data_IF_425648713682
#
_entry.id   IF_425648713682
#
_cell.length_a   1.000
_cell.length_b   1.000
_cell.length_c   1.000
_cell.angle_alpha   90.00
_cell.angle_beta   90.00
_cell.angle_gamma   90.00
#
_symmetry.space_group_name_H-M   'P 1'
#
loop_
_entity.id
_entity.type
_entity.pdbx_description
1 polymer ?
#
# COMPACT_ATOMS: atom_id res chain seq x y z
N UNK A 1 -3.51 -22.25 29.78
CA UNK A 1 -4.18 -21.17 29.27
C UNK A 1 -3.48 -19.58 29.54
N UNK A 2 -3.41 -19.14 28.45
CA UNK A 2 -2.43 -18.21 28.71
C UNK A 2 -3.25 -17.45 29.91
N UNK A 3 -2.49 -16.50 30.54
CA UNK A 3 -3.05 -15.50 31.53
C UNK A 3 -3.31 -13.98 30.96
N UNK A 4 -4.90 -14.40 31.17
CA UNK A 4 -5.54 -13.21 30.11
C UNK A 4 -5.50 -11.74 31.49
N UNK A 5 -5.31 -10.79 31.15
CA UNK A 5 -5.21 -9.64 32.16
C UNK A 5 -5.88 -8.14 32.17
N UNK A 6 -6.71 -7.61 32.20
CA UNK A 6 -7.20 -6.22 32.10
C UNK A 6 -6.08 -5.04 32.47
N UNK A 7 -5.97 -4.17 30.94
CA UNK A 7 -4.97 -3.20 30.36
C UNK A 7 -6.38 -1.89 31.45
N UNK A 8 -5.95 -1.55 32.57
CA UNK A 8 -6.54 -0.60 33.52
C UNK A 8 -5.27 0.12 33.77
N UNK A 9 -5.84 1.36 33.90
CA UNK A 9 -5.62 2.88 34.69
C UNK A 9 -5.75 2.76 36.15
N UNK A 10 -4.23 2.72 36.90
CA UNK A 10 -3.85 2.28 38.03
C UNK A 10 -4.75 3.92 38.71
N UNK A 11 -4.89 5.07 38.20
CA UNK A 11 -5.17 6.10 38.92
C UNK A 11 -6.85 6.19 38.88
N UNK A 12 -7.60 5.81 38.07
CA UNK A 12 -9.21 5.71 37.19
C UNK A 12 -10.57 4.47 37.49
N UNK A 13 -8.76 3.34 37.46
CA UNK A 13 -9.71 2.39 36.81
C UNK A 13 -10.48 2.37 35.83
N UNK A 14 -10.62 3.19 35.03
CA UNK A 14 -11.06 3.49 33.45
C UNK A 14 -10.21 2.09 32.50
N UNK A 15 -10.40 1.76 31.45
CA UNK A 15 -9.40 0.99 30.34
C UNK A 15 -8.52 2.26 29.96
N UNK A 16 -7.27 1.53 29.38
CA UNK A 16 -6.60 2.06 28.79
C UNK A 16 -6.39 1.06 27.40
N UNK A 17 -5.76 2.42 26.03
CA UNK A 17 -5.82 2.04 24.87
C UNK A 17 -4.61 2.00 24.47
N UNK A 18 -3.90 0.63 24.11
CA UNK A 18 -2.50 0.80 23.00
C UNK A 18 -2.41 2.20 21.78
N UNK A 19 -0.97 3.12 22.89
CA UNK A 19 -0.93 4.09 21.72
C UNK A 19 0.31 4.21 21.02
N UNK A 20 0.69 3.76 19.91
CA UNK A 20 1.43 2.81 18.89
C UNK A 20 2.65 4.52 18.94
N UNK A 21 2.52 5.60 18.78
CA UNK A 21 3.00 6.55 18.51
C UNK A 21 4.17 7.41 20.27
N UNK A 22 2.97 6.89 20.83
CA UNK A 22 3.58 7.45 22.53
C UNK A 22 4.33 5.94 23.02
N UNK A 23 4.15 4.98 22.17
CA UNK A 23 4.68 3.41 23.28
C UNK A 23 4.37 3.57 24.59
N UNK A 24 2.95 3.55 24.78
CA UNK A 24 1.95 4.22 26.13
C UNK A 24 1.14 3.25 25.77
N UNK A 25 -0.15 2.76 27.05
CA UNK A 25 -1.03 2.71 27.73
C UNK A 25 -1.55 4.08 27.92
N UNK A 26 -2.82 4.45 26.96
CA UNK A 26 -3.39 5.95 27.31
C UNK A 26 -4.97 5.57 28.37
N UNK A 27 -5.13 6.54 29.20
CA UNK A 27 -6.44 6.71 29.75
C UNK A 27 -7.23 7.41 29.05
N UNK A 28 -8.43 7.14 28.18
CA UNK A 28 -8.93 7.93 27.81
C UNK A 28 -9.98 8.95 29.12
N UNK A 29 -10.47 8.53 29.89
CA UNK A 29 -10.90 8.94 31.03
C UNK A 29 -10.28 10.11 31.46
N UNK A 30 -9.15 10.03 32.16
CA UNK A 30 -8.46 10.49 33.07
C UNK A 30 -7.03 10.93 32.52
N UNK A 31 -7.01 10.25 30.87
CA UNK A 31 -5.63 10.96 30.42
C UNK A 31 -4.21 10.97 31.08
N UNK A 32 -4.35 9.40 31.66
CA UNK A 32 -3.12 8.64 32.94
C UNK A 32 -2.33 8.31 31.56
N UNK A 33 -1.16 8.30 31.69
CA UNK A 33 -0.06 7.73 30.62
C UNK A 33 0.78 6.79 31.27
N UNK A 34 0.74 5.97 30.77
CA UNK A 34 1.76 4.22 31.37
C UNK A 34 2.38 3.84 30.06
N UNK A 35 3.95 4.09 30.12
CA UNK A 35 4.65 3.39 28.99
C UNK A 35 4.88 1.79 29.38
N UNK A 36 4.97 0.93 27.79
CA UNK A 36 4.62 0.13 27.42
C UNK A 36 5.90 -0.58 28.51
N UNK A 37 6.95 -0.33 28.80
CA UNK A 37 7.88 -0.54 29.32
C UNK A 37 8.55 0.51 30.21
N UNK A 38 9.34 0.70 31.40
CA UNK A 38 9.46 1.53 32.05
C UNK A 38 10.88 2.43 31.44
N UNK A 39 11.81 1.66 30.98
CA UNK A 39 13.30 1.92 30.03
C UNK A 39 13.10 1.50 28.72
N UNK A 40 11.88 2.00 27.60
CA UNK A 40 11.36 1.63 26.49
C UNK A 40 12.66 2.70 26.04
N UNK A 41 13.79 2.70 25.57
CA UNK A 41 14.64 3.33 25.21
C UNK A 41 14.34 4.56 24.14
N UNK A 42 15.14 5.44 23.97
CA UNK A 42 14.29 6.30 23.10
C UNK A 42 13.97 5.67 21.41
N UNK A 43 12.88 5.87 21.02
CA UNK A 43 12.52 5.64 19.57
C UNK A 43 13.41 5.58 18.30
N UNK A 44 13.32 4.93 17.99
CA UNK A 44 14.28 4.73 16.49
C UNK A 44 13.95 5.98 15.65
N UNK A 45 15.37 6.34 15.00
CA UNK A 45 15.34 8.03 14.31
C UNK A 45 13.83 8.01 13.39
N UNK A 46 13.66 9.58 13.69
CA UNK A 46 12.17 9.63 13.12
C UNK A 46 12.19 9.42 11.40
N UNK A 47 11.33 9.34 10.59
CA UNK A 47 10.79 9.08 9.31
C UNK A 47 11.97 10.32 9.29
N UNK A 48 12.95 10.24 7.76
CA UNK A 48 13.97 11.23 7.79
C UNK A 48 13.53 12.00 6.26
N UNK A 49 12.14 12.50 6.05
CA UNK A 49 11.94 12.64 4.50
C UNK A 49 12.69 14.12 4.17
N UNK A 50 13.35 14.01 3.15
CA UNK A 50 14.34 15.54 2.42
C UNK A 50 13.70 15.01 1.15
N UNK A 51 13.39 15.96 0.24
CA UNK A 51 13.04 16.15 -1.02
C UNK A 51 14.68 17.00 -0.94
N UNK A 52 14.63 16.73 -2.56
CA UNK A 52 15.76 17.21 -3.20
C UNK A 52 15.09 18.92 -4.18
N UNK A 53 15.00 19.81 -4.34
CA UNK A 53 14.60 20.80 -4.81
C UNK A 53 14.44 20.66 -6.54
N UNK A 54 13.86 21.14 -7.67
CA UNK A 54 14.64 20.89 -8.95
C UNK A 54 15.34 22.19 -9.27
N UNK A 55 16.74 22.19 -9.42
CA UNK A 55 17.32 23.09 -10.01
C UNK A 55 17.50 23.99 -11.50
N UNK A 56 16.93 25.44 -11.27
CA UNK A 56 16.47 26.04 -12.24
C UNK A 56 17.81 27.05 -12.47
N UNK A 57 18.55 27.14 -13.81
CA UNK A 57 19.60 27.98 -14.17
C UNK A 57 18.77 28.89 -15.71
N UNK A 58 18.85 30.07 -15.60
CA UNK A 58 18.52 30.84 -16.54
C UNK A 58 17.26 30.63 -16.98
N UNK A 59 16.46 30.39 -16.16
CA UNK A 59 15.01 30.24 -16.59
C UNK A 59 14.57 28.39 -16.74
N UNK A 60 15.45 27.46 -16.80
CA UNK A 60 15.65 26.48 -17.63
C UNK A 60 15.72 25.34 -16.56
N UNK A 61 14.96 24.24 -16.61
CA UNK A 61 15.17 23.03 -15.76
C UNK A 61 16.54 22.00 -16.18
N UNK A 62 16.79 22.17 -14.90
CA UNK A 62 18.35 21.28 -15.04
C UNK A 62 17.74 19.62 -14.44
N UNK A 63 17.92 18.87 -15.72
CA UNK A 63 16.95 17.30 -15.36
C UNK A 63 18.35 16.14 -15.39
N UNK A 64 19.45 16.60 -15.16
CA UNK A 64 20.73 15.64 -15.15
C UNK A 64 20.45 14.24 -14.75
N UNK A 65 19.58 13.94 -13.90
CA UNK A 65 19.54 13.08 -13.26
C UNK A 65 18.15 11.96 -13.75
N UNK A 66 17.57 12.20 -15.24
CA UNK A 66 16.79 11.12 -15.73
C UNK A 66 16.68 11.52 -17.26
N UNK A 67 18.33 12.22 -17.63
CA UNK A 67 18.47 12.53 -19.05
C UNK A 67 18.91 11.60 -19.95
N UNK A 68 19.52 10.42 -19.13
CA UNK A 68 19.91 8.98 -20.08
C UNK A 68 18.96 8.45 -20.46
N UNK A 69 17.84 8.49 -21.49
CA UNK A 69 16.93 8.00 -21.70
C UNK A 69 17.59 6.38 -22.40
N UNK A 70 16.79 5.06 -22.10
CA UNK A 70 16.98 3.79 -22.02
C UNK A 70 15.46 3.33 -23.18
N UNK A 71 15.41 1.97 -23.53
CA UNK A 71 14.49 1.23 -24.16
C UNK A 71 13.40 1.22 -22.54
N UNK A 72 12.32 1.24 -22.04
CA UNK A 72 11.30 0.53 -21.26
C UNK A 72 11.91 -1.34 -22.18
N UNK A 73 12.21 -1.69 -20.44
CA UNK A 73 12.23 -3.59 -20.35
C UNK A 73 10.95 -3.18 -19.55
N UNK A 74 10.43 -4.52 -19.91
CA UNK A 74 9.08 -5.15 -19.08
C UNK A 74 9.97 -6.34 -17.87
N UNK A 75 10.02 -5.88 -16.78
CA UNK A 75 10.86 -6.78 -15.86
C UNK A 75 9.78 -8.20 -15.75
N UNK A 76 10.40 -8.70 -16.46
CA UNK A 76 10.04 -10.50 -16.67
C UNK A 76 10.09 -10.91 -14.98
N UNK A 77 9.56 -10.47 -14.02
CA UNK A 77 9.57 -10.77 -12.36
C UNK A 77 8.59 -11.96 -12.51
N UNK A 78 8.35 -13.28 -11.67
CA UNK A 78 7.40 -14.17 -11.34
C UNK A 78 6.45 -13.27 -10.79
N UNK A 79 6.46 -12.66 -9.94
CA UNK A 79 5.20 -12.04 -9.31
C UNK A 79 4.24 -10.86 -10.20
N UNK A 80 5.38 -10.70 -11.12
CA UNK A 80 4.11 -10.08 -12.01
C UNK A 80 2.92 -10.91 -12.98
N UNK A 81 3.88 -11.79 -13.16
CA UNK A 81 2.95 -12.71 -14.57
C UNK A 81 1.90 -13.05 -13.69
N UNK A 82 0.21 -13.44 -14.37
CA UNK A 82 -0.62 -13.71 -14.01
C UNK A 82 -0.58 -15.01 -13.41
N UNK A 83 -0.10 -15.81 -13.55
CA UNK A 83 0.11 -17.42 -13.46
C UNK A 83 0.07 -17.34 -11.85
N UNK A 84 1.11 -16.63 -11.40
CA UNK A 84 1.71 -16.35 -9.79
C UNK A 84 1.14 -15.66 -9.18
N UNK A 85 -0.08 -14.36 -9.39
CA UNK A 85 -0.73 -13.25 -9.21
C UNK A 85 -2.26 -14.06 -9.02
N UNK A 86 -2.24 -14.80 -9.52
CA UNK A 86 -3.94 -16.02 -9.36
C UNK A 86 -3.31 -16.29 -8.20
N UNK A 87 -3.14 -16.91 -7.44
CA UNK A 87 -2.85 -17.46 -6.29
C UNK A 87 -3.51 -16.17 -4.97
N UNK A 88 -4.25 -16.94 -4.35
CA UNK A 88 -4.98 -16.01 -3.08
C UNK A 88 -4.01 -15.79 -2.42
N UNK A 89 -4.09 -15.22 -1.31
CA UNK A 89 -3.18 -14.84 0.05
C UNK A 89 -2.44 -15.89 0.51
N UNK A 90 -3.60 -17.22 1.02
CA UNK A 90 -3.61 -18.07 1.48
C UNK A 90 -2.32 -19.03 1.00
N UNK A 91 -3.23 -19.32 -0.55
CA UNK A 91 -2.62 -19.97 -1.19
C UNK A 91 -0.71 -19.88 -1.54
N UNK A 92 -0.65 -18.77 -1.45
CA UNK A 92 1.10 -17.69 -1.51
C UNK A 92 1.44 -18.21 0.24
N UNK A 93 0.85 -18.05 1.47
CA UNK A 93 1.25 -18.71 2.08
C UNK A 93 1.35 -19.86 2.31
N UNK A 94 0.45 -21.14 2.10
CA UNK A 94 0.78 -22.40 1.75
C UNK A 94 1.63 -22.66 1.31
N UNK A 95 2.37 -21.92 0.05
CA UNK A 95 3.54 -22.29 -0.62
C UNK A 95 4.67 -21.70 0.09
N UNK A 96 4.54 -19.93 0.72
CA UNK A 96 5.95 -19.84 1.22
C UNK A 96 6.29 -20.02 2.58
N UNK A 97 5.30 -20.33 3.34
CA UNK A 97 5.06 -20.53 4.80
C UNK A 97 4.52 -20.80 5.34
N UNK A 98 4.68 -22.15 5.20
CA UNK A 98 3.11 -23.28 6.04
C UNK A 98 2.71 -22.96 7.26
N UNK A 99 4.11 -23.06 8.02
CA UNK A 99 3.88 -22.65 9.82
C UNK A 99 3.04 -21.55 9.86
N UNK A 100 3.30 -20.40 9.12
CA UNK A 100 2.47 -19.33 9.64
C UNK A 100 0.66 -19.13 8.61
N UNK A 101 1.00 -20.20 7.67
CA UNK A 101 -0.60 -20.64 6.83
C UNK A 101 -1.00 -21.49 7.58
N UNK A 102 -0.83 -22.63 8.40
CA UNK A 102 -1.19 -23.38 9.71
C UNK A 102 -1.75 -22.67 10.82
N UNK A 103 -1.03 -21.70 10.95
CA UNK A 103 -1.25 -21.07 12.79
C UNK A 103 -2.85 -19.97 12.44
N UNK A 104 -2.98 -19.82 10.96
CA UNK A 104 -3.83 -18.58 10.71
C UNK A 104 -5.51 -19.61 10.52
N UNK A 105 -5.23 -21.29 9.78
CA UNK A 105 -6.03 -21.95 9.27
C UNK A 105 -6.61 -22.79 10.29
N UNK A 106 -5.80 -23.08 11.68
CA UNK A 106 -6.14 -23.76 12.94
C UNK A 106 -6.47 -22.51 14.09
N UNK A 107 -6.33 -21.20 13.44
CA UNK A 107 -7.10 -19.89 14.33
C UNK A 107 -8.37 -20.57 14.91
N UNK A 108 -8.82 -20.37 16.56
CA UNK A 108 -9.90 -21.19 17.01
C UNK A 108 -11.06 -19.75 17.58
N UNK A 109 -11.72 -19.79 17.68
CA UNK A 109 -12.51 -18.56 18.53
C UNK A 109 -12.46 -18.78 20.21
N UNK A 110 -12.15 -18.08 20.48
CA UNK A 110 -11.46 -18.40 22.20
C UNK A 110 -12.91 -17.79 22.73
N UNK A 111 -13.26 -18.10 23.78
CA UNK A 111 -14.37 -17.55 24.86
C UNK A 111 -13.62 -16.54 25.84
N UNK A 112 -13.76 -15.35 25.80
CA UNK A 112 -13.05 -14.57 26.61
C UNK A 112 -13.73 -14.29 28.06
N UNK A 113 -13.30 -14.74 29.31
CA UNK A 113 -14.56 -14.20 30.38
C UNK A 113 -13.95 -12.86 30.41
N UNK A 114 -14.54 -11.61 30.99
CA UNK A 114 -14.01 -10.72 31.07
C UNK A 114 -14.10 -9.93 32.77
N UNK A 115 -12.92 -10.40 33.34
CA UNK A 115 -12.16 -10.08 34.27
C UNK A 115 -13.29 -9.06 35.19
N UNK A 116 -13.93 -8.28 34.31
CA UNK A 116 -14.35 -6.99 35.35
C UNK A 116 -15.69 -6.75 35.13
N UNK A 117 -16.65 -7.22 34.22
CA UNK A 117 -18.00 -7.33 34.06
C UNK A 117 -18.57 -8.70 34.05
N UNK A 118 -18.20 -9.90 34.32
CA UNK A 118 -18.29 -10.99 34.06
C UNK A 118 -18.56 -11.33 32.78
N UNK A 119 -19.04 -10.52 31.75
CA UNK A 119 -19.29 -11.30 31.03
C UNK A 119 -18.43 -12.14 30.22
N UNK A 120 -18.72 -13.22 29.06
CA UNK A 120 -18.04 -13.64 27.92
C UNK A 120 -18.46 -13.21 27.13
N UNK A 121 -17.19 -13.20 26.41
CA UNK A 121 -17.21 -12.85 25.01
C UNK A 121 -16.47 -13.52 23.52
N UNK A 122 -16.41 -13.41 22.45
CA UNK A 122 -15.76 -14.38 21.58
C UNK A 122 -14.64 -13.45 20.72
N UNK A 123 -13.48 -14.32 20.91
CA UNK A 123 -12.11 -13.57 19.44
C UNK A 123 -11.24 -14.32 18.91
N UNK A 124 -10.80 -14.35 18.55
CA UNK A 124 -9.84 -15.20 17.81
C UNK A 124 -8.21 -15.68 18.53
N UNK A 125 -7.98 -16.16 18.25
CA UNK A 125 -6.52 -17.17 18.94
C UNK A 125 -5.25 -16.33 18.22
N UNK A 126 -5.80 -15.63 17.34
CA UNK A 126 -4.54 -14.89 16.41
C UNK A 126 -4.05 -13.17 17.14
N UNK A 127 -5.42 -12.93 17.88
CA UNK A 127 -5.38 -11.71 18.42
C UNK A 127 -4.78 -11.38 19.51
N UNK A 128 -4.66 -10.67 19.87
CA UNK A 128 -3.25 -10.20 21.49
C UNK A 128 -4.16 -9.37 22.42
N UNK A 129 -4.57 -7.93 21.96
CA UNK A 129 -5.65 -7.15 22.31
C UNK A 129 -7.05 -7.46 22.05
N UNK A 130 -7.72 -7.88 23.13
CA UNK A 130 -9.24 -8.02 22.95
C UNK A 130 -10.08 -6.11 23.37
N UNK A 131 -11.18 -6.35 23.23
CA UNK A 131 -12.38 -5.15 23.53
C UNK A 131 -13.77 -6.51 24.04
N UNK A 132 -13.56 -5.95 25.46
CA UNK A 132 -14.96 -6.47 25.81
C UNK A 132 -16.36 -5.91 25.67
N UNK A 133 -17.03 -6.41 24.84
CA UNK A 133 -18.58 -5.73 24.21
C UNK A 133 -19.20 -4.94 24.94
N UNK A 134 -19.47 -5.65 26.52
CA UNK A 134 -20.18 -5.00 27.38
C UNK A 134 -19.36 -4.01 27.88
N UNK A 135 -18.27 -3.80 28.43
CA UNK A 135 -18.15 -2.84 29.71
C UNK A 135 -16.75 -2.05 28.91
N UNK A 136 -16.22 -2.04 27.21
CA UNK A 136 -15.37 -1.44 26.44
C UNK A 136 -13.91 -1.58 27.02
N UNK A 137 -13.97 -2.19 28.35
CA UNK A 137 -12.46 -2.41 28.91
C UNK A 137 -11.55 -3.79 27.51
N UNK A 138 -9.88 -3.31 27.68
CA UNK A 138 -9.42 -3.88 26.84
C UNK A 138 -8.77 -4.78 27.56
N UNK A 139 -8.65 -6.42 27.07
CA UNK A 139 -7.76 -7.26 27.86
C UNK A 139 -6.70 -7.93 26.91
N UNK A 140 -5.65 -8.53 27.65
CA UNK A 140 -4.64 -8.58 27.29
C UNK A 140 -4.04 -9.64 27.24
N UNK A 141 -3.11 -10.81 26.34
CA UNK A 141 -2.82 -12.19 26.96
C UNK A 141 -1.20 -11.57 27.77
N UNK A 142 -0.93 -12.19 28.79
CA UNK A 142 0.14 -11.86 29.40
C UNK A 142 1.29 -11.79 28.74
N UNK A 143 1.87 -12.73 28.27
CA UNK A 143 3.01 -13.43 27.80
C UNK A 143 3.08 -12.77 26.72
N UNK A 144 2.18 -12.56 25.83
CA UNK A 144 2.50 -12.06 24.31
C UNK A 144 2.29 -10.23 24.48
N UNK A 145 1.91 -9.82 25.27
CA UNK A 145 1.64 -8.29 25.76
C UNK A 145 2.94 -7.56 25.93
N UNK A 146 3.94 -8.10 25.43
CA UNK A 146 5.00 -6.81 26.09
C UNK A 146 6.20 -6.30 24.71
N UNK A 147 6.45 -5.65 24.54
CA UNK A 147 7.16 -5.16 23.16
C UNK A 147 7.89 -6.07 22.38
N UNK A 148 8.11 -5.83 21.27
CA UNK A 148 8.96 -7.47 20.67
C UNK A 148 8.37 -8.75 20.84
N UNK A 149 7.35 -9.26 21.14
CA UNK A 149 7.09 -10.85 21.85
C UNK A 149 5.84 -11.34 20.89
N UNK A 150 5.69 -10.39 19.63
CA UNK A 150 5.41 -10.58 18.66
C UNK A 150 5.75 -11.92 17.86
N UNK A 151 4.32 -12.93 17.56
CA UNK A 151 4.81 -14.52 17.00
C UNK A 151 5.61 -13.92 15.58
N UNK A 152 6.66 -14.79 15.79
CA UNK A 152 7.30 -15.28 14.56
C UNK A 152 6.05 -15.61 13.46
N UNK A 153 5.05 -16.87 14.17
CA UNK A 153 4.01 -17.90 13.17
C UNK A 153 3.06 -16.99 12.64
N UNK A 154 2.41 -15.69 13.27
CA UNK A 154 2.02 -14.48 12.92
C UNK A 154 2.29 -13.26 12.44
N UNK A 155 3.19 -13.63 11.45
CA UNK A 155 4.54 -12.79 10.52
C UNK A 155 4.15 -13.75 9.27
N UNK A 156 3.53 -12.94 8.41
CA UNK A 156 4.04 -13.39 7.42
C UNK A 156 5.35 -13.26 6.19
N UNK A 157 5.81 -14.49 5.65
CA UNK A 157 7.02 -14.40 5.08
C UNK A 157 8.39 -14.41 6.08
N UNK A 158 9.93 -14.00 6.12
CA UNK A 158 10.94 -15.06 6.25
C UNK A 158 11.16 -14.63 8.11
N UNK A 159 10.03 -13.85 9.02
CA UNK A 159 10.20 -13.92 10.07
C UNK A 159 10.20 -12.17 10.88
N UNK A 160 9.34 -12.50 11.91
CA UNK A 160 8.92 -11.03 12.92
C UNK A 160 10.43 -9.94 13.32
N UNK A 161 12.03 -10.47 13.00
CA UNK A 161 12.64 -9.19 12.66
C UNK A 161 13.23 -8.35 11.30
N UNK A 162 11.87 -9.06 10.46
CA UNK A 162 12.15 -7.93 9.04
C UNK A 162 10.87 -7.28 8.85
N UNK A 163 10.09 -7.30 10.33
CA UNK A 163 8.87 -5.95 10.26
C UNK A 163 9.55 -4.70 10.62
N UNK A 164 8.98 -3.64 9.80
CA UNK A 164 9.55 -2.67 10.03
C UNK A 164 8.80 -1.92 11.43
N UNK A 165 9.91 -1.36 12.52
CA UNK A 165 9.44 -0.30 13.40
C UNK A 165 8.72 0.20 13.60
N UNK A 166 8.19 1.03 12.44
CA UNK A 166 7.41 2.15 12.21
C UNK A 166 6.09 1.67 10.97
N UNK A 167 5.45 2.39 11.76
CA UNK A 167 3.76 2.88 10.96
C UNK A 167 3.14 3.88 10.63
N UNK A 168 2.32 3.81 10.07
CA UNK A 168 0.60 3.92 10.12
C UNK A 168 -0.52 3.90 10.87
N UNK A 169 -1.02 4.23 11.93
CA UNK A 169 -2.37 4.16 12.20
C UNK A 169 -3.44 3.92 10.97
N UNK A 170 -4.13 2.59 11.48
CA UNK A 170 -5.39 2.49 10.75
C UNK A 170 -6.41 3.67 11.13
N UNK A 171 -6.92 4.41 10.46
CA UNK A 171 -7.86 5.38 10.86
C UNK A 171 -9.50 5.10 10.63
N UNK A 172 -9.41 3.86 9.85
CA UNK A 172 -11.54 3.08 9.20
C UNK A 172 -11.08 2.07 10.66
N UNK A 173 -12.69 1.47 10.46
CA UNK A 173 -13.31 0.56 11.25
C UNK A 173 -13.67 -0.48 10.02
N UNK A 174 -13.37 -2.09 10.23
CA UNK A 174 -13.66 -2.86 9.37
C UNK A 174 -15.15 -2.37 8.31
N UNK A 175 -16.20 -1.85 9.26
CA UNK A 175 -17.21 -1.88 8.57
C UNK A 175 -16.95 -0.47 7.68
N UNK A 176 -16.55 0.78 7.77
CA UNK A 176 -16.14 1.55 6.87
C UNK A 176 -14.90 1.35 5.63
N UNK A 177 -14.02 -0.05 6.10
CA UNK A 177 -13.31 -0.81 4.44
C UNK A 177 -14.63 -1.18 3.80
N UNK A 178 -15.26 -1.62 4.20
CA UNK A 178 -16.08 -3.30 3.55
C UNK A 178 -16.72 -1.98 2.83
N UNK A 179 -17.67 -1.02 3.34
CA UNK A 179 -18.71 0.00 2.77
C UNK A 179 -17.65 0.73 1.60
N UNK A 180 -16.64 0.96 2.05
CA UNK A 180 -15.55 1.96 0.41
C UNK A 180 -15.59 1.02 -0.22
N UNK A 181 -15.43 -0.13 -0.36
CA UNK A 181 -14.70 -1.73 -1.33
C UNK A 181 -16.32 -1.97 -2.15
N UNK A 182 -17.35 -1.87 -1.39
CA UNK A 182 -18.75 -2.31 -2.13
C UNK A 182 -19.23 -0.95 -3.15
N UNK A 183 -18.98 0.19 -2.26
CA UNK A 183 -19.19 1.15 -3.01
C UNK A 183 -18.48 1.62 -4.38
N UNK A 184 -17.25 0.90 -4.19
CA UNK A 184 -16.13 0.82 -5.34
C UNK A 184 -16.78 -0.22 -6.26
N UNK A 185 -17.38 -1.24 -5.90
CA UNK A 185 -17.87 -2.31 -7.09
C UNK A 185 -19.27 -1.40 -7.10
N UNK A 186 -19.92 -0.90 -6.95
CA UNK A 186 -21.47 -0.26 -7.33
C UNK A 186 -20.92 0.86 -8.26
N UNK A 187 -19.69 1.34 -8.33
CA UNK A 187 -19.44 2.72 -9.29
C UNK A 187 -19.01 2.09 -10.47
N UNK A 188 -18.28 0.86 -10.42
CA UNK A 188 -17.54 0.37 -11.25
C UNK A 188 -18.76 -1.38 -11.80
N UNK A 189 -19.59 -0.97 -12.06
CA UNK A 189 -20.30 -2.70 -11.75
C UNK A 189 -19.89 -3.70 -13.55
N UNK A 190 -19.51 -3.14 -14.52
CA UNK A 190 -18.67 -3.75 -15.58
C UNK A 190 -17.21 -4.16 -15.18
N UNK A 191 -16.92 -3.53 -13.97
CA UNK A 191 -15.10 -4.13 -14.15
C UNK A 191 -15.90 -5.86 -13.34
N UNK A 192 -16.37 -5.56 -12.31
CA UNK A 192 -17.06 -6.73 -11.61
C UNK A 192 -17.74 -7.59 -12.37
N UNK A 193 -18.53 -7.41 -13.16
CA UNK A 193 -19.09 -8.58 -13.69
C UNK A 193 -19.10 -9.82 -13.54
N UNK A 194 -19.82 -11.10 -13.12
CA UNK A 194 -19.31 -12.07 -12.85
C UNK A 194 -19.16 -12.52 -11.96
N UNK A 195 -18.52 -11.72 -11.30
CA UNK A 195 -17.65 -11.97 -9.82
C UNK A 195 -18.46 -12.08 -8.59
N UNK A 196 -18.47 -12.87 -7.90
CA UNK A 196 -19.44 -12.55 -6.46
C UNK A 196 -18.48 -11.88 -5.23
N UNK A 197 -18.13 -10.63 -5.95
CA UNK A 197 -16.94 -9.49 -5.17
C UNK A 197 -17.90 -9.50 -3.50
N UNK A 198 -19.26 -9.46 -3.46
CA UNK A 198 -19.77 -8.60 -2.36
C UNK A 198 -19.81 -10.00 -0.87
N UNK A 199 -20.02 -10.97 -1.28
CA UNK A 199 -19.49 -11.84 -0.32
C UNK A 199 -18.62 -11.94 0.27
N UNK A 200 -17.51 -11.84 -0.44
CA UNK A 200 -16.27 -11.61 -0.08
C UNK A 200 -15.82 -11.01 0.79
N UNK A 201 -16.34 -9.86 0.04
CA UNK A 201 -16.10 -8.47 0.96
C UNK A 201 -16.44 -8.31 2.35
N UNK A 202 -17.88 -9.24 2.62
CA UNK A 202 -18.08 -9.04 3.68
C UNK A 202 -17.15 -9.86 4.78
N UNK A 203 -17.27 -11.70 4.25
CA UNK A 203 -16.97 -12.23 5.15
C UNK A 203 -14.93 -12.75 4.66
N UNK A 204 -14.42 -12.40 3.75
CA UNK A 204 -13.31 -12.48 3.54
C UNK A 204 -12.28 -11.39 3.78
N UNK A 205 -12.71 -10.60 4.02
CA UNK A 205 -11.95 -8.64 3.92
C UNK A 205 -10.96 -8.79 5.91
N UNK A 206 -9.74 -8.66 5.55
CA UNK A 206 -8.84 -8.63 6.52
C UNK A 206 -7.88 -7.47 6.34
N UNK A 207 -7.66 -6.73 7.58
CA UNK A 207 -6.78 -6.30 7.56
C UNK A 207 -5.02 -6.93 7.38
N UNK A 208 -4.29 -6.03 6.74
CA UNK A 208 -3.07 -6.41 6.49
C UNK A 208 -2.28 -4.93 7.19
N UNK A 209 -0.98 -5.18 7.98
CA UNK A 209 -0.11 -4.21 7.89
C UNK A 209 0.63 -4.54 6.92
N UNK A 210 1.22 -3.59 5.58
CA UNK A 210 1.83 -4.66 4.52
C UNK A 210 3.41 -3.36 4.81
N UNK A 211 4.35 -3.65 3.91
CA UNK A 211 5.35 -3.03 4.29
C UNK A 211 6.06 -1.81 2.88
N UNK A 212 5.74 -1.25 2.78
CA UNK A 212 6.21 -0.23 1.58
C UNK A 212 7.44 0.76 2.07
N UNK A 213 8.48 1.03 1.29
CA UNK A 213 9.55 2.06 1.37
C UNK A 213 9.08 3.40 0.63
N UNK A 214 9.71 4.34 0.98
CA UNK A 214 9.49 5.30 0.74
C UNK A 214 10.97 6.20 -0.11
N UNK A 215 10.30 6.98 -1.28
CA UNK A 215 11.34 7.38 -2.20
C UNK A 215 10.33 9.07 -3.05
N UNK A 216 11.70 9.76 -3.53
CA UNK A 216 11.06 10.70 -4.14
C UNK A 216 11.35 9.81 -5.91
N UNK A 217 9.89 9.85 -6.36
CA UNK A 217 10.77 9.27 -7.87
C UNK A 217 10.57 10.11 -8.67
N UNK A 218 11.46 10.40 -9.61
CA UNK A 218 11.28 11.53 -10.86
C UNK A 218 11.67 10.51 -12.18
N UNK A 219 11.65 10.92 -13.46
CA UNK A 219 10.74 10.07 -14.07
C UNK A 219 10.86 11.27 -15.90
N UNK A 220 11.58 10.66 -16.83
CA UNK A 220 11.59 11.55 -18.17
C UNK A 220 11.74 10.36 -19.06
N UNK A 221 10.04 10.69 -19.68
CA UNK A 221 9.61 9.33 -20.75
C UNK A 221 9.80 10.10 -22.08
N UNK A 222 9.77 9.82 -23.37
CA UNK A 222 9.81 9.92 -24.38
C UNK A 222 8.67 9.44 -25.12
N UNK A 223 8.11 10.27 -26.00
CA UNK A 223 6.80 9.58 -26.97
C UNK A 223 6.66 9.86 -28.40
N UNK A 224 5.93 9.45 -29.38
CA UNK A 224 6.37 9.79 -30.91
C UNK A 224 5.29 11.33 -30.55
N UNK A 225 6.27 12.33 -31.48
CA UNK A 225 5.79 13.54 -31.52
C UNK A 225 4.32 13.83 -32.52
N UNK A 226 3.75 15.25 -32.34
CA UNK A 226 2.96 15.08 -32.76
C UNK A 226 3.01 16.21 -33.90
N UNK A 227 2.73 15.96 -35.19
CA UNK A 227 3.08 17.46 -36.30
C UNK A 227 4.53 17.08 -36.85
N UNK A 228 5.10 18.33 -36.57
CA UNK A 228 6.38 19.00 -37.19
C UNK A 228 7.32 17.98 -36.17
N UNK A 229 6.86 18.00 -35.32
CA UNK A 229 7.98 17.23 -33.90
C UNK A 229 8.22 15.94 -33.93
N UNK A 230 9.43 15.54 -33.92
CA UNK A 230 9.87 13.93 -34.18
C UNK A 230 9.23 12.89 -32.81
N UNK A 231 9.38 13.92 -31.98
CA UNK A 231 9.23 13.40 -30.64
C UNK A 231 8.24 14.36 -29.02
N UNK A 232 8.03 14.12 -28.22
CA UNK A 232 7.83 14.42 -27.25
C UNK A 232 8.21 14.22 -25.87
N UNK A 233 8.77 15.32 -25.34
CA UNK A 233 9.60 14.26 -23.78
C UNK A 233 8.57 15.46 -22.76
N UNK A 234 8.03 14.10 -21.83
CA UNK A 234 7.57 14.59 -20.86
C UNK A 234 8.51 14.32 -19.46
N UNK A 235 8.44 14.98 -18.53
CA UNK A 235 9.02 15.18 -16.94
C UNK A 235 7.77 14.51 -16.15
N UNK A 236 8.28 13.98 -15.38
CA UNK A 236 7.50 13.85 -13.81
C UNK A 236 7.94 13.33 -12.69
N UNK A 237 7.20 13.84 -11.56
CA UNK A 237 8.01 13.71 -10.39
C UNK A 237 6.83 13.70 -9.16
N UNK A 238 7.42 12.49 -8.73
CA UNK A 238 5.99 11.52 -7.50
C UNK A 238 6.92 12.30 -6.05
N UNK A 239 6.63 12.87 -5.59
CA UNK A 239 6.91 13.22 -3.97
C UNK A 239 6.35 12.04 -2.90
N UNK A 240 7.16 11.79 -1.93
CA UNK A 240 6.89 11.00 -0.70
C UNK A 240 6.05 9.78 -1.56
N UNK A 241 6.69 8.83 -2.69
CA UNK A 241 6.27 8.20 -3.71
C UNK A 241 6.56 6.72 -2.45
N UNK A 242 5.25 5.39 -2.36
CA UNK A 242 5.36 4.78 -2.13
C UNK A 242 5.50 3.23 -2.47
N UNK A 243 6.31 1.89 -2.43
CA UNK A 243 6.04 0.91 -3.11
C UNK A 243 6.80 0.09 -2.67
N UNK A 244 5.64 -1.27 -2.83
CA UNK A 244 5.44 -3.00 -1.78
C UNK A 244 7.16 -2.76 -1.54
N UNK A 245 7.60 -3.54 -0.52
CA UNK A 245 8.60 -4.44 0.04
C UNK A 245 8.44 -6.03 0.29
N UNK A 246 6.75 -6.55 0.07
CA UNK A 246 6.54 -7.73 0.15
C UNK A 246 6.02 -7.96 -1.11
N UNK A 247 5.62 -9.13 -1.58
CA UNK A 247 4.68 -10.05 -2.81
C UNK A 247 3.55 -10.77 -2.34
N UNK A 248 2.93 -10.59 -0.63
CA UNK A 248 1.67 -11.48 -0.37
C UNK A 248 0.55 -10.68 -0.93
N UNK A 249 0.56 -9.39 -1.30
CA UNK A 249 -0.28 -8.77 -1.88
C UNK A 249 -0.04 -8.45 -3.26
N UNK A 250 -1.19 -7.84 -4.35
CA UNK A 250 -0.82 -7.56 -5.69
C UNK A 250 -0.24 -6.24 -5.18
N UNK A 251 1.13 -6.35 -5.95
CA UNK A 251 2.41 -5.31 -6.11
C UNK A 251 1.71 -3.89 -6.60
N UNK A 252 0.77 -4.16 -7.81
CA UNK A 252 -0.09 -3.32 -8.43
C UNK A 252 -0.90 -2.87 -8.15
N UNK A 253 -1.83 -3.47 -7.38
CA UNK A 253 -3.09 -2.81 -6.66
C UNK A 253 -2.23 -1.63 -5.04
N UNK A 254 -0.92 -2.58 -4.76
CA UNK A 254 -0.66 -1.60 -3.79
C UNK A 254 0.02 -0.24 -4.33
N UNK A 255 0.33 -0.46 -5.71
CA UNK A 255 0.93 0.87 -6.05
C UNK A 255 -0.18 1.85 -6.76
N UNK A 256 -1.20 1.71 -6.59
CA UNK A 256 -2.65 2.44 -6.51
C UNK A 256 -3.36 2.66 -5.30
N UNK A 257 -3.12 2.19 -4.79
CA UNK A 257 -3.89 2.35 -3.12
C UNK A 257 -3.50 4.08 -2.52
N UNK A 258 -2.43 4.76 -2.82
CA UNK A 258 -2.16 6.33 -2.53
C UNK A 258 -3.08 6.99 -2.60
N UNK A 259 -3.19 8.13 -2.31
CA UNK A 259 -1.95 8.91 -1.00
C UNK A 259 -1.49 8.34 0.18
N UNK A 260 -0.93 8.48 0.68
CA UNK A 260 -0.65 8.13 2.59
C UNK A 260 -0.28 9.55 2.86
N UNK A 261 -0.31 9.47 3.94
CA UNK A 261 0.30 10.88 4.97
C UNK A 261 1.25 10.20 5.92
N UNK A 262 2.82 10.08 5.99
CA UNK A 262 3.39 10.08 6.43
C UNK A 262 3.96 10.93 7.46
N UNK A 263 3.26 12.26 7.82
CA UNK A 263 3.22 13.10 8.88
C UNK A 263 2.58 12.16 10.25
N UNK A 264 2.05 11.07 9.78
CA UNK A 264 1.50 10.24 10.82
C UNK A 264 2.35 9.11 11.47
N UNK A 265 3.25 8.58 10.85
CA UNK A 265 4.25 7.82 10.88
C UNK A 265 4.79 7.62 12.19
N UNK A 266 4.64 6.87 12.79
CA UNK A 266 5.01 6.38 14.45
C UNK A 266 6.01 5.05 14.41
N UNK A 267 6.30 5.01 15.84
CA UNK A 267 6.63 3.41 16.34
C UNK A 267 5.35 2.39 15.82
N UNK A 268 5.58 1.13 15.75
CA UNK A 268 4.47 -0.16 15.09
C UNK A 268 5.43 -0.97 16.03
N UNK A 269 4.71 -1.41 16.90
CA UNK A 269 4.98 -2.18 17.23
C UNK A 269 3.63 -4.00 16.69
N UNK A 270 3.52 -4.93 16.51
CA UNK A 270 2.14 -5.56 16.60
C UNK A 270 1.86 -6.41 17.14
N UNK A 271 2.66 -6.53 18.63
CA UNK A 271 1.86 -6.60 19.38
C UNK A 271 1.34 -6.40 20.41
N UNK A 272 1.10 -4.87 20.46
CA UNK A 272 0.65 -3.84 21.02
C UNK A 272 -0.70 -3.23 19.98
N UNK A 273 -0.46 -3.60 18.77
CA UNK A 273 -1.70 -3.38 17.87
C UNK A 273 -3.00 -4.18 18.12
N UNK A 274 -3.76 -3.44 18.12
CA UNK A 274 -5.52 -3.85 18.99
C UNK A 274 -5.96 -4.36 16.87
N UNK A 275 -6.97 -5.18 17.27
CA UNK A 275 -7.88 -6.21 16.19
C UNK A 275 -7.54 -7.36 15.83
N UNK A 276 -8.49 -7.78 14.55
CA UNK A 276 -7.70 -9.14 13.94
C UNK A 276 -7.25 -8.36 12.69
N UNK A 277 -5.90 -8.89 13.06
CA UNK A 277 -4.88 -8.16 11.72
C UNK A 277 -3.90 -9.04 11.24
N UNK A 278 -3.39 -9.07 10.36
CA UNK A 278 -1.89 -9.48 9.62
C UNK A 278 -0.93 -8.80 9.79
N UNK A 279 0.35 -9.89 9.65
CA UNK A 279 1.37 -8.50 9.20
C UNK A 279 2.63 -9.32 7.91
N UNK A 280 2.65 -8.71 7.57
CA UNK A 280 3.67 -8.64 6.78
C UNK A 280 5.28 -8.23 6.79
N UNK A 281 6.17 -9.69 6.95
CA UNK A 281 7.73 -9.06 6.99
C UNK A 281 8.24 -8.58 5.43
N UNK A 282 9.31 -7.77 5.19
CA UNK A 282 9.66 -7.53 4.17
C UNK A 282 10.16 -9.13 3.68
N UNK A 283 10.30 -8.55 2.38
CA UNK A 283 10.65 -10.04 1.30
C UNK A 283 12.08 -9.01 1.28
N UNK A 284 12.99 -9.69 1.23
CA UNK A 284 14.40 -9.94 0.95
C UNK A 284 15.20 -10.02 -0.52
N UNK A 285 13.95 -11.33 -0.68
CA UNK A 285 14.25 -11.45 -2.42
C UNK A 285 13.37 -11.21 -3.48
N UNK A 286 12.95 -9.50 -3.12
CA UNK A 286 12.16 -8.81 -4.13
C UNK A 286 13.71 -7.36 -4.32
N UNK A 287 13.40 -7.34 -5.53
CA UNK A 287 14.79 -6.57 -6.39
C UNK A 287 13.59 -5.65 -5.93
N UNK A 288 14.24 -3.98 -5.57
CA UNK A 288 13.68 -2.87 -5.46
C UNK A 288 13.72 -2.25 -7.05
N UNK A 289 14.55 -2.87 -7.94
CA UNK A 289 14.24 -1.98 -9.03
C UNK A 289 13.44 -2.22 -9.99
N UNK A 290 13.20 -3.43 -10.12
CA UNK A 290 11.99 -4.26 -10.68
C UNK A 290 10.86 -3.91 -10.02
N UNK A 291 10.40 -3.46 -9.01
CA UNK A 291 9.50 -3.05 -8.28
C UNK A 291 8.97 -2.07 -8.83
N UNK A 292 10.23 -0.84 -8.55
CA UNK A 292 10.27 0.47 -8.99
C UNK A 292 10.13 1.00 -10.60
N UNK A 293 10.74 0.08 -11.47
CA UNK A 293 10.48 0.42 -12.91
C UNK A 293 9.16 -0.42 -13.33
N UNK A 294 8.77 -1.39 -13.12
CA UNK A 294 7.18 -1.97 -13.22
C UNK A 294 6.15 -0.78 -13.12
N UNK A 295 6.49 -0.02 -11.63
CA UNK A 295 5.21 0.89 -10.76
C UNK A 295 5.50 2.15 -11.64
N UNK A 296 6.61 2.50 -11.51
CA UNK A 296 7.39 3.79 -12.60
C UNK A 296 6.60 3.94 -14.07
N UNK A 297 6.86 2.75 -14.48
CA UNK A 297 6.35 2.82 -15.76
C UNK A 297 4.76 3.39 -16.20
N UNK A 298 4.02 1.83 -15.38
CA UNK A 298 3.20 2.30 -15.27
C UNK A 298 2.50 3.65 -14.83
N UNK A 299 3.13 4.50 -13.88
CA UNK A 299 3.04 5.90 -13.46
C UNK A 299 3.13 6.63 -14.69
N UNK A 300 4.18 6.70 -14.86
CA UNK A 300 4.79 7.56 -16.76
C UNK A 300 3.65 7.09 -17.52
N UNK A 301 3.29 6.37 -18.23
CA UNK A 301 1.87 6.03 -19.32
C UNK A 301 0.80 6.30 -18.69
N UNK A 302 0.57 6.24 -17.51
CA UNK A 302 -1.12 6.10 -17.11
C UNK A 302 -1.08 8.35 -17.00
N UNK A 303 -0.27 8.82 -16.54
CA UNK A 303 -0.02 10.53 -16.63
C UNK A 303 -0.01 10.92 -17.94
N UNK A 304 0.52 10.53 -18.60
CA UNK A 304 0.94 10.84 -19.99
C UNK A 304 -0.83 10.71 -20.28
N UNK A 305 -1.22 9.72 -20.81
CA UNK A 305 -2.45 9.40 -21.17
C UNK A 305 -3.37 10.61 -20.48
N UNK A 306 -3.69 10.18 -19.04
CA UNK A 306 -4.68 11.09 -18.51
C UNK A 306 -4.72 12.45 -18.67
N UNK A 307 -3.32 13.69 -18.58
CA UNK A 307 -2.80 14.59 -18.35
C UNK A 307 -2.47 15.09 -20.44
N UNK A 308 -1.86 14.55 -20.88
CA UNK A 308 -1.41 15.04 -22.03
C UNK A 308 -2.28 14.59 -23.35
N UNK A 309 -2.70 13.37 -22.98
CA UNK A 309 -3.49 12.68 -24.05
C UNK A 309 -2.51 12.06 -25.06
N UNK A 310 -1.48 11.31 -24.52
CA UNK A 310 -0.50 10.97 -25.40
C UNK A 310 -0.74 9.37 -24.82
N UNK A 311 -0.40 8.43 -26.07
CA UNK A 311 -0.98 6.97 -25.73
C UNK A 311 0.48 6.65 -24.45
N UNK A 312 0.04 5.77 -23.88
CA UNK A 312 0.74 5.14 -22.96
C UNK A 312 1.97 4.13 -23.33
N UNK A 313 1.29 3.53 -24.35
CA UNK A 313 1.41 1.88 -24.89
C UNK A 313 2.69 2.48 -25.75
N UNK A 314 3.17 3.99 -25.96
CA UNK A 314 3.76 4.58 -27.33
C UNK A 314 5.12 5.13 -26.57
N UNK A 315 5.45 4.63 -24.53
CA UNK A 315 6.92 5.20 -24.33
C UNK A 315 7.54 4.34 -25.18
N UNK A 316 8.35 5.46 -25.81
CA UNK A 316 9.74 4.80 -26.63
C UNK A 316 11.18 4.96 -26.09
N UNK A 317 11.64 5.43 -25.20
CA UNK A 317 12.66 5.70 -24.11
C UNK A 317 12.14 6.49 -22.95
N UNK A 318 12.93 6.08 -21.93
CA UNK A 318 12.87 6.34 -20.35
C UNK A 318 13.60 6.58 -19.56
N UNK A 319 13.76 7.49 -18.39
CA UNK A 319 14.59 7.00 -17.36
C UNK A 319 14.16 7.58 -16.27
N UNK A 320 14.41 6.82 -15.26
CA UNK A 320 13.98 7.09 -13.71
C UNK A 320 15.19 7.18 -12.84
N UNK A 321 14.44 7.88 -11.44
CA UNK A 321 15.35 7.91 -10.12
C UNK A 321 14.38 7.80 -9.17
N UNK A 322 14.70 6.77 -8.51
CA UNK A 322 14.13 6.61 -6.76
C UNK A 322 15.27 7.04 -6.08
N UNK A 323 14.81 8.31 -5.68
CA UNK A 323 15.31 8.56 -4.26
C UNK A 323 15.25 8.24 -2.87
N UNK A 324 15.16 7.28 -2.08
CA UNK A 324 14.85 6.52 -1.05
C UNK A 324 15.12 7.79 0.23
N UNK A 325 14.50 7.77 1.06
CA UNK A 325 14.17 8.06 2.38
C UNK A 325 15.15 7.74 3.10
N UNK A 326 15.31 8.04 4.35
CA UNK A 326 16.01 7.39 5.33
C UNK A 326 14.78 7.05 6.25
N UNK A 327 15.13 6.16 6.47
CA UNK A 327 14.59 5.11 7.72
C UNK A 327 12.79 5.24 6.76
N UNK A 328 12.70 5.24 5.48
CA UNK A 328 11.33 5.49 4.95
C UNK A 328 10.96 4.26 4.74
N UNK A 329 11.40 2.70 5.39
CA UNK A 329 10.87 1.63 5.43
C UNK A 329 9.55 1.57 6.76
N UNK A 330 8.07 1.71 6.16
CA UNK A 330 6.84 1.70 7.15
C UNK A 330 5.90 0.56 6.56
N UNK A 331 5.26 0.35 8.26
CA UNK A 331 3.98 -0.45 7.98
C UNK A 331 2.71 0.34 7.42
N UNK A 332 2.04 0.50 6.81
CA UNK A 332 0.86 0.73 5.87
C UNK A 332 -0.15 -0.32 6.21
N UNK A 333 -1.42 0.53 6.98
CA UNK A 333 -2.45 -0.39 6.74
C UNK A 333 -3.74 -0.63 5.83
N UNK A 334 -3.78 -1.73 5.25
CA UNK A 334 -4.55 -2.15 4.04
C UNK A 334 -6.10 -3.22 4.65
N UNK A 335 -7.13 -2.77 4.61
CA UNK A 335 -8.15 -3.84 4.19
C UNK A 335 -7.69 -4.58 2.63
N UNK A 336 -7.97 -5.70 2.71
CA UNK A 336 -7.82 -6.81 1.67
C UNK A 336 -8.47 -7.78 1.74
N UNK A 337 -9.32 -8.34 0.48
CA UNK A 337 -9.98 -9.09 0.15
C UNK A 337 -9.65 -9.76 -1.37
N UNK A 338 -9.04 -10.66 -1.78
CA UNK A 338 -8.92 -11.40 -2.82
C UNK A 338 -9.64 -11.86 -3.59
N UNK A 339 -9.53 -12.91 -5.01
CA UNK A 339 -10.61 -13.44 -5.22
C UNK A 339 -11.98 -14.39 -4.00
N UNK A 340 -12.71 -14.18 -4.65
CA UNK A 340 -14.14 -15.21 -4.19
C UNK A 340 -13.64 -17.12 -4.48
N UNK A 341 -13.69 -17.51 -3.61
CA UNK A 341 -13.00 -18.86 -3.72
C UNK A 341 -13.49 -19.78 -4.35
N UNK A 342 -15.11 -19.54 -4.51
CA UNK A 342 -15.69 -19.97 -5.86
C UNK A 342 -15.47 -19.34 -7.65
N UNK A 343 -14.47 -18.03 -7.42
CA UNK A 343 -14.26 -17.92 -9.05
C UNK A 343 -12.91 -18.82 -9.29
N UNK A 344 -12.70 -20.01 -8.48
CA UNK A 344 -11.44 -20.44 -9.19
C UNK A 344 -10.36 -19.73 -9.32
N UNK A 345 -9.09 -20.76 -10.21
CA UNK A 345 -8.09 -19.88 -10.63
C UNK A 345 -7.67 -19.59 -11.79
N UNK A 346 -8.99 -20.37 -12.84
CA UNK A 346 -8.92 -20.23 -13.99
C UNK A 346 -9.88 -19.25 -14.81
N UNK A 347 -9.67 -17.85 -15.00
CA UNK A 347 -10.21 -16.88 -15.70
C UNK A 347 -9.58 -15.73 -15.04
N UNK A 348 -10.84 -15.10 -15.08
CA UNK A 348 -10.19 -13.40 -14.51
C UNK A 348 -10.74 -13.81 -13.08
N UNK A 349 -9.38 -12.31 -12.67
CA UNK A 349 -9.35 -12.81 -11.18
C UNK A 349 -9.79 -11.45 -10.85
N UNK A 350 -10.23 -10.61 -9.04
CA UNK A 350 -10.41 -9.95 -8.54
C UNK A 350 -9.62 -9.27 -7.30
N UNK A 351 -8.91 -8.33 -7.25
CA UNK A 351 -8.02 -8.08 -5.84
C UNK A 351 -8.54 -6.59 -5.68
N UNK A 352 -9.58 -6.42 -4.34
CA UNK A 352 -10.03 -5.44 -3.69
C UNK A 352 -9.07 -5.02 -2.75
N UNK A 353 -8.78 -3.94 -2.66
CA UNK A 353 -7.97 -3.42 -0.86
C UNK A 353 -8.39 -1.91 -1.37
N UNK A 354 -8.83 -1.79 0.43
CA UNK A 354 -8.99 -0.06 0.97
C UNK A 354 -7.53 0.56 1.45
N UNK A 355 -7.26 1.68 1.60
CA UNK A 355 -6.47 2.46 2.29
C UNK A 355 -6.95 2.57 3.78
N UNK A 356 -6.45 1.77 4.84
CA UNK A 356 -6.63 1.70 6.05
C UNK A 356 -6.66 3.43 6.54
N UNK A 357 -6.02 3.96 6.36
CA UNK A 357 -5.75 5.47 6.59
C UNK A 357 -6.50 6.84 6.23
N UNK A 358 -7.00 6.65 4.61
CA UNK A 358 -7.31 7.66 3.21
C UNK A 358 -8.82 7.09 3.54
N UNK A 359 -9.11 6.16 3.68
CA UNK A 359 -10.54 5.27 3.23
C UNK A 359 -10.27 4.99 1.59
N UNK A 360 -9.51 5.34 0.99
CA UNK A 360 -9.48 5.26 -0.78
C UNK A 360 -9.60 3.74 -0.91
N UNK A 361 -10.62 3.12 -2.06
CA UNK A 361 -10.75 2.05 -2.29
C UNK A 361 -9.80 1.82 -3.83
N UNK A 362 -9.14 0.68 -3.77
CA UNK A 362 -8.84 0.60 -5.28
C UNK A 362 -9.03 -1.06 -5.41
N UNK A 363 -8.98 -1.33 -7.03
CA UNK A 363 -9.42 -2.97 -7.16
C UNK A 363 -8.23 -3.16 -8.74
N UNK A 364 -8.09 -4.34 -8.84
CA UNK A 364 -7.45 -5.08 -9.76
C UNK A 364 -8.18 -5.90 -10.30
N UNK A 365 -8.53 -5.98 -11.38
CA UNK A 365 -9.15 -7.04 -12.37
C UNK A 365 -8.51 -7.79 -13.65
N UNK A 366 -7.88 -9.17 -13.53
CA UNK A 366 -6.95 -9.64 -14.48
C UNK A 366 -7.71 -10.78 -14.93
N UNK A 367 -6.53 -10.72 -15.64
CA UNK A 367 -6.45 -12.44 -16.77
C UNK A 367 -5.14 -12.31 -17.47
N UNK A 368 -4.69 -13.52 -17.95
CA UNK A 368 -3.78 -13.71 -18.83
C UNK A 368 -4.07 -12.32 -20.22
N UNK A 369 -4.74 -11.73 -20.26
CA UNK A 369 -5.37 -11.16 -21.57
C UNK A 369 -5.92 -9.87 -21.55
N UNK A 370 -6.21 -9.77 -20.34
CA UNK A 370 -6.75 -8.62 -19.73
C UNK A 370 -6.72 -8.25 -18.51
N UNK A 371 -6.08 -6.84 -18.06
CA UNK A 371 -5.83 -5.96 -16.96
C UNK A 371 -6.61 -4.98 -16.61
N UNK A 372 -7.35 -4.79 -15.92
CA UNK A 372 -8.53 -3.80 -15.15
C UNK A 372 -7.88 -2.95 -14.52
N UNK A 373 -7.66 -1.62 -13.90
CA UNK A 373 -7.47 -0.94 -12.46
C UNK A 373 -8.63 -0.12 -12.77
N UNK A 374 -8.89 -0.12 -11.03
CA UNK A 374 -10.23 1.15 -10.80
C UNK A 374 -9.91 1.54 -9.48
N UNK A 375 -9.96 2.77 -9.66
CA UNK A 375 -9.53 3.71 -8.16
C UNK A 375 -10.92 4.30 -7.73
N UNK A 376 -10.76 4.14 -6.83
CA UNK A 376 -12.34 5.15 -5.79
C UNK A 376 -11.92 7.04 -5.61
N UNK A 377 -12.23 7.88 -5.83
CA UNK A 377 -11.47 9.21 -5.91
C UNK A 377 -11.61 9.57 -4.40
N UNK A 378 -10.65 10.43 -4.21
CA UNK A 378 -10.28 10.63 -2.78
C UNK A 378 -11.48 11.34 -2.08
N UNK A 379 -12.16 10.70 -0.45
CA UNK A 379 -12.98 11.71 -0.07
C UNK A 379 -12.78 12.77 -0.33
N UNK A 380 -13.49 14.30 -0.65
CA UNK A 380 -13.18 15.94 -0.50
C UNK A 380 -12.61 16.28 1.01
N UNK A 381 -13.39 15.97 1.76
CA UNK A 381 -12.91 16.02 3.36
C UNK A 381 -11.91 15.96 3.65
N UNK A 382 -11.04 14.92 3.10
CA UNK A 382 -9.75 14.04 3.69
C UNK A 382 -8.65 15.53 3.60
N UNK A 383 -7.99 15.83 4.86
CA UNK A 383 -7.17 16.57 5.34
C UNK A 383 -5.77 15.82 5.17
N UNK A 384 -4.75 16.00 3.93
CA UNK A 384 -3.55 15.13 4.03
C UNK A 384 -2.58 16.22 4.25
N UNK A 385 -1.57 16.15 5.39
CA UNK A 385 -0.11 16.97 5.88
C UNK A 385 0.76 16.78 4.45
N UNK A 386 1.39 17.87 4.41
CA UNK A 386 2.80 18.63 3.40
C UNK A 386 3.82 17.22 3.36
N UNK A 387 3.28 16.10 4.17
CA UNK A 387 4.30 14.78 4.08
C UNK A 387 4.31 13.66 3.44
N UNK A 388 2.56 14.20 2.73
CA UNK A 388 1.94 12.96 1.70
C UNK A 388 2.33 12.95 0.25
N UNK A 389 2.08 11.50 -0.10
CA UNK A 389 2.41 11.43 -1.46
C UNK A 389 1.70 12.52 -2.45
N UNK A 390 2.31 13.04 -3.22
CA UNK A 390 2.34 14.16 -4.38
C UNK A 390 2.69 14.11 -6.17
N UNK A 391 1.58 13.75 -6.51
CA UNK A 391 1.65 13.80 -7.52
C UNK A 391 2.12 14.90 -8.62
N UNK A 392 3.19 15.42 -8.89
CA UNK A 392 3.13 16.65 -9.34
C UNK A 392 2.63 16.38 -11.36
N UNK A 393 1.85 17.42 -11.33
CA UNK A 393 1.32 17.30 -12.96
C UNK A 393 2.32 17.20 -14.36
N UNK A 394 2.80 16.34 -14.81
CA UNK A 394 3.74 15.90 -15.79
C UNK A 394 3.37 17.37 -16.87
N UNK A 395 4.88 17.08 -16.97
CA UNK A 395 4.99 18.74 -18.09
C UNK A 395 6.07 18.28 -19.25
N UNK A 396 5.66 19.03 -20.41
CA UNK A 396 6.17 18.30 -21.47
C UNK A 396 7.38 19.48 -21.54
N UNK A 397 8.62 18.64 -21.95
CA UNK A 397 9.96 19.62 -21.88
C UNK A 397 10.71 19.34 -23.04
N UNK A 398 11.66 20.44 -23.36
CA UNK A 398 12.44 20.40 -24.71
C UNK A 398 13.53 20.68 -24.43
N UNK A 399 14.84 19.82 -24.64
CA UNK A 399 16.39 20.32 -24.41
C UNK A 399 16.78 21.21 -25.32
N UNK A 400 17.87 21.94 -24.67
CA UNK A 400 18.11 23.06 -25.22
C UNK A 400 19.40 23.37 -25.17
N UNK A 401 19.88 23.07 -23.86
CA UNK A 401 21.77 22.89 -24.07
C UNK A 401 22.21 22.14 -23.07
N UNK A 402 23.67 21.85 -22.82
CA UNK A 402 24.52 21.30 -21.53
C UNK A 402 24.20 22.70 -20.28
N UNK A 403 24.70 21.64 -19.68
CA UNK A 403 24.55 19.93 -18.87
C UNK A 403 22.80 19.57 -18.77
N UNK A 404 22.51 19.32 -19.75
CA UNK A 404 21.12 19.12 -19.26
C UNK A 404 20.38 19.70 -19.08
N UNK A 405 20.33 21.06 -19.64
CA UNK A 405 18.66 22.26 -19.44
C UNK A 405 17.84 22.22 -20.38
N UNK A 406 16.32 22.14 -19.70
CA UNK A 406 15.13 21.84 -20.37
C UNK A 406 14.43 22.94 -20.28
N UNK A 407 13.55 23.77 -21.47
CA UNK A 407 12.56 24.35 -21.70
C UNK A 407 11.19 23.57 -20.90
N UNK A 408 10.49 24.18 -20.17
CA UNK A 408 8.90 23.92 -19.99
C UNK A 408 8.50 24.03 -21.69
N UNK A 409 7.84 23.39 -22.35
CA UNK A 409 6.81 23.69 -23.50
C UNK A 409 5.34 23.88 -23.33
N UNK A 410 5.15 22.93 -22.59
CA UNK A 410 3.30 22.77 -21.86
C UNK A 410 3.60 22.35 -20.60
N UNK A 411 2.83 22.73 -19.26
CA UNK A 411 2.12 22.06 -18.32
C UNK A 411 0.59 21.45 -18.33
N UNK A 412 0.67 19.91 -18.02
CA UNK A 412 -0.59 19.36 -18.10
C UNK A 412 -1.50 19.90 -17.19
N UNK A 413 -2.12 21.46 -17.47
CA UNK A 413 -3.62 22.08 -17.33
C UNK A 413 -3.44 23.64 -17.54
N UNK A 414 -4.36 23.81 -18.38
CA UNK A 414 -4.56 25.49 -18.66
C UNK A 414 -5.24 26.03 -17.25
N UNK A 415 -4.68 27.09 -16.93
CA UNK A 415 -5.47 28.36 -15.62
C UNK A 415 -6.07 27.41 -14.75
N UNK A 416 -5.19 26.84 -13.30
CA UNK A 416 -5.43 27.24 -12.39
C UNK A 416 -4.25 26.80 -11.41
N UNK A 417 -3.88 27.39 -9.97
CA UNK A 417 -3.74 26.95 -8.99
C UNK A 417 -4.69 26.17 -7.81
N UNK A 418 -5.10 24.98 -8.18
CA UNK A 418 -5.37 23.73 -7.37
C UNK A 418 -4.37 23.10 -6.91
N UNK A 419 -4.35 22.90 -5.59
CA UNK A 419 -3.77 22.50 -4.68
C UNK A 419 -4.37 20.71 -5.09
N UNK A 420 -3.42 20.12 -6.59
CA UNK A 420 -4.29 18.43 -6.96
C UNK A 420 -3.36 17.90 -5.97
N UNK A 421 -4.85 17.87 -4.70
CA UNK A 421 -5.01 16.43 -3.92
C UNK A 421 -5.81 15.82 -5.13
N UNK A 422 -4.92 14.44 -5.08
CA UNK A 422 -4.94 13.23 -5.95
C UNK A 422 -6.63 13.39 -6.81
N UNK A 423 -6.53 13.98 -7.48
CA UNK A 423 -7.44 14.58 -8.85
C UNK A 423 -7.40 13.08 -9.95
N UNK A 424 -7.52 11.90 -9.08
CA UNK A 424 -7.83 10.83 -10.39
C UNK A 424 -8.89 10.33 -9.98
N UNK A 425 -10.13 11.50 -10.65
CA UNK A 425 -11.60 11.17 -11.39
C UNK A 425 -11.19 9.76 -11.41
N UNK A 426 -12.18 8.67 -10.96
CA UNK A 426 -12.02 7.72 -11.36
C UNK A 426 -12.03 6.65 -12.49
N UNK A 427 -11.01 6.43 -13.03
CA UNK A 427 -10.48 6.06 -14.57
C UNK A 427 -10.79 4.50 -14.44
N UNK A 428 -11.62 4.33 -15.50
CA UNK A 428 -11.53 2.69 -16.38
C UNK A 428 -10.62 2.62 -17.31
N UNK A 429 -9.75 1.54 -16.68
CA UNK A 429 -8.30 1.43 -17.19
C UNK A 429 -7.93 -0.03 -17.59
N UNK A 430 -8.54 -0.57 -19.11
CA UNK A 430 -8.10 -1.75 -19.72
C UNK A 430 -6.48 -1.48 -20.15
N UNK A 431 -6.05 -2.66 -19.71
CA UNK A 431 -4.61 -3.16 -20.47
C UNK A 431 -4.48 -4.61 -20.67
N UNK A 432 -4.62 -4.36 -22.28
CA UNK A 432 -4.26 -5.40 -23.16
C UNK A 432 -2.74 -5.81 -23.25
N UNK A 433 -2.50 -6.83 -22.80
CA UNK A 433 -0.83 -7.49 -22.99
C UNK A 433 -0.35 -7.63 -24.49
N UNK A 434 0.80 -8.12 -24.10
CA UNK A 434 1.69 -8.04 -25.77
C UNK A 434 1.69 -9.69 -26.34
N UNK A 435 0.70 -9.94 -27.43
CA UNK A 435 1.19 -10.69 -27.80
C UNK A 435 2.23 -11.65 -27.66
N UNK A 436 2.40 -12.23 -26.86
CA UNK A 436 3.42 -13.69 -27.06
C UNK A 436 3.59 -14.45 -28.40
N UNK A 437 4.96 -13.71 -28.68
CA UNK A 437 5.50 -14.55 -29.86
C UNK A 437 5.94 -15.77 -30.16
N UNK A 438 5.23 -16.26 -31.85
CA UNK A 438 5.33 -17.60 -32.35
C UNK A 438 6.16 -19.16 -31.53
N UNK A 439 7.08 -18.54 -30.43
CA UNK A 439 7.95 -19.46 -29.99
C UNK A 439 7.25 -20.50 -29.04
N UNK A 440 6.50 -19.91 -28.28
CA UNK A 440 5.82 -20.58 -26.85
C UNK A 440 4.75 -22.18 -27.93
N UNK A 441 4.75 -22.33 -29.03
CA UNK A 441 4.22 -23.19 -29.06
C UNK A 441 4.72 -24.74 -29.75
N UNK A 442 6.46 -24.19 -29.48
CA UNK A 442 7.77 -25.42 -30.01
C UNK A 442 7.92 -26.16 -28.66
N UNK A 443 7.62 -25.79 -27.36
CA UNK A 443 8.04 -26.22 -26.64
C UNK A 443 6.72 -26.41 -25.19
N UNK A 444 5.81 -27.57 -25.47
CA UNK A 444 4.81 -27.39 -24.24
C UNK A 444 5.90 -28.98 -23.19
N UNK A 445 5.37 -28.82 -22.04
CA UNK A 445 4.95 -29.55 -21.40
C UNK A 445 4.15 -28.43 -20.00
#
# INVERSE_FOLDING_TARGET
MDEMFAIKCQNCGGPMYSHQAKRSFECTYCGAVIPWQADAGEPKSALGIRHTPLTVVDGLLKLTHVSQLERPEDPDWYFFNSHWRNQSVQEHLLWEDRGTAQEFQEATHVSIPCPFCGASFEGESTQRVFECPSCGNKIGIADLLKPGTFSKRLTMGVGAEYVPEQGIPCEISPQQARANALQLVRQYPDAFAGHDVEDAIQNDMMLFYFPMALADLRMMASFPGKGLSKETLVYYEVLDWAYPRANYLDVRLMGILEPWDFAKVGPFDPAMQEGDFRVVSVDASTKDQVVIDKLALDIAGNDAEAVLGLNKKSIRTWARKARKHKDGLVMVPVYFVDRPATDSRDGEQVRIAVNGQTSRAAAVVFSDKRETHVVASLNPSLHLSGESTVHATPIEVKYVKSPFLYQIVRRGGGDQPRQVAAAAEGSYREEKPKRKGLFAAIFGK
#
